data_IF_940141485611
#
_entry.id   IF_940141485611
#
_cell.length_a   1.000
_cell.length_b   1.000
_cell.length_c   1.000
_cell.angle_alpha   90.00
_cell.angle_beta   90.00
_cell.angle_gamma   90.00
#
_symmetry.space_group_name_H-M   'P 1'
#
loop_
_entity.id
_entity.type
_entity.pdbx_description
1 polymer ?
#
# COMPACT_ATOMS: atom_id res chain seq x y z
N UNK A 1 11.00 12.42 4.34
CA UNK A 1 10.34 11.76 5.61
C UNK A 1 11.58 11.80 6.60
N UNK A 2 12.94 11.74 6.52
CA UNK A 2 13.68 11.15 7.37
C UNK A 2 14.11 12.68 7.86
N UNK A 3 14.79 13.42 7.22
CA UNK A 3 15.18 15.02 7.40
C UNK A 3 14.01 15.68 8.12
N UNK A 4 12.56 15.58 8.09
CA UNK A 4 11.47 15.48 8.29
C UNK A 4 11.55 15.43 10.19
N UNK A 5 11.58 14.37 10.32
CA UNK A 5 11.86 13.77 11.53
C UNK A 5 12.73 14.21 12.44
N UNK A 6 14.05 14.41 11.85
CA UNK A 6 15.03 15.15 12.70
C UNK A 6 14.78 16.41 12.75
N UNK A 7 14.44 17.34 11.61
CA UNK A 7 14.01 18.61 12.10
C UNK A 7 12.99 19.10 13.41
N UNK A 8 12.13 18.01 13.10
CA UNK A 8 10.95 18.22 14.04
C UNK A 8 10.99 17.62 15.38
N UNK A 9 11.60 16.30 15.64
CA UNK A 9 12.20 16.23 16.79
C UNK A 9 10.60 15.34 17.09
N UNK A 10 10.07 14.72 16.41
CA UNK A 10 8.96 13.93 16.84
C UNK A 10 8.90 12.80 16.18
N UNK A 11 8.95 11.53 16.60
CA UNK A 11 8.15 10.52 15.53
C UNK A 11 6.92 10.58 15.35
N UNK A 12 6.74 10.98 14.02
CA UNK A 12 5.29 11.26 12.96
C UNK A 12 5.35 10.35 11.73
N UNK A 13 4.46 10.25 11.40
CA UNK A 13 4.12 9.43 9.84
C UNK A 13 4.46 10.57 8.67
N UNK A 14 5.81 10.76 9.16
CA UNK A 14 6.69 11.53 7.88
C UNK A 14 6.72 10.87 6.48
N UNK A 15 6.77 9.48 6.39
CA UNK A 15 7.18 8.74 5.10
C UNK A 15 6.01 8.80 4.69
N UNK A 16 4.43 8.72 5.24
CA UNK A 16 3.36 8.78 4.49
C UNK A 16 2.68 10.21 4.14
N UNK A 17 3.26 11.00 4.22
CA UNK A 17 3.52 12.46 4.29
C UNK A 17 3.81 12.89 3.08
N UNK A 18 5.21 12.46 3.32
CA UNK A 18 6.50 12.90 1.70
C UNK A 18 6.67 11.79 1.09
N UNK A 19 5.98 10.72 1.16
CA UNK A 19 6.22 9.63 -0.03
C UNK A 19 4.98 10.18 -1.08
N UNK A 20 5.58 8.87 -2.59
CA UNK A 20 4.52 9.06 -3.35
C UNK A 20 2.94 8.43 -3.16
N UNK A 21 2.15 8.83 -1.69
CA UNK A 21 0.90 8.27 -1.38
C UNK A 21 -0.18 8.89 -2.55
N UNK A 22 0.03 9.29 -3.21
CA UNK A 22 -0.70 9.52 -4.47
C UNK A 22 -1.54 8.13 -5.63
N UNK A 23 -0.18 7.43 -5.31
CA UNK A 23 0.22 6.17 -6.16
C UNK A 23 -0.30 4.72 -5.93
N UNK A 24 -0.28 5.21 -4.49
CA UNK A 24 -0.60 3.55 -3.54
C UNK A 24 -1.97 3.00 -4.19
N UNK A 25 -3.09 3.58 -4.21
CA UNK A 25 -4.32 3.78 -4.94
C UNK A 25 -4.30 2.86 -6.27
N UNK A 26 -3.38 2.78 -6.90
CA UNK A 26 -3.48 1.68 -8.40
C UNK A 26 -2.92 0.28 -8.04
N UNK A 27 -2.05 -0.13 -6.78
CA UNK A 27 -1.41 -1.00 -6.55
C UNK A 27 -2.32 -1.48 -5.34
N UNK A 28 -3.62 -1.09 -4.70
CA UNK A 28 -4.41 -1.47 -3.94
C UNK A 28 -5.36 -2.36 -4.30
N UNK A 29 -5.77 -2.55 -5.07
CA UNK A 29 -6.98 -3.73 -5.36
C UNK A 29 -6.06 -4.99 -5.29
N UNK A 30 -5.40 -5.45 -4.13
CA UNK A 30 -5.06 -6.70 -3.52
C UNK A 30 -4.42 -6.72 -2.14
N UNK A 31 -3.93 -5.68 -1.55
CA UNK A 31 -3.22 -5.01 -0.98
C UNK A 31 -3.55 -5.50 0.30
N UNK A 32 -5.04 -5.68 0.60
CA UNK A 32 -5.70 -5.95 2.24
C UNK A 32 -5.20 -7.73 2.43
N UNK A 33 -5.33 -8.20 0.93
CA UNK A 33 -5.19 -9.83 1.13
C UNK A 33 -3.56 -10.36 1.28
N UNK A 34 -3.18 -9.20 0.48
CA UNK A 34 -0.76 -9.33 0.82
C UNK A 34 -0.56 -8.78 1.59
N UNK A 35 -1.16 -8.25 2.67
CA UNK A 35 -0.38 -7.54 3.82
C UNK A 35 0.46 -8.60 5.01
N UNK A 36 -0.14 -9.73 4.72
CA UNK A 36 0.99 -10.65 5.21
C UNK A 36 2.25 -11.05 5.27
N UNK A 37 2.11 -11.06 3.53
CA UNK A 37 2.60 -11.49 2.31
C UNK A 37 3.94 -10.29 2.64
N UNK A 38 3.74 -9.01 2.31
CA UNK A 38 4.49 -8.15 2.61
C UNK A 38 5.62 -7.65 3.96
N UNK A 39 5.21 -8.27 4.61
CA UNK A 39 5.96 -8.67 5.77
C UNK A 39 7.41 -9.98 5.91
N UNK A 40 6.68 -10.26 4.87
CA UNK A 40 8.66 -11.34 4.28
C UNK A 40 8.57 -11.34 2.95
N UNK A 41 8.30 -10.64 2.30
CA UNK A 41 8.33 -10.86 0.84
C UNK A 41 10.08 -10.43 -0.29
N UNK A 42 10.19 -11.60 -0.88
CA UNK A 42 11.22 -11.52 -1.52
C UNK A 42 11.48 -10.95 -3.07
N UNK A 43 12.97 -10.19 -3.10
CA UNK A 43 13.13 -9.50 -4.05
C UNK A 43 14.68 -9.61 -4.67
N UNK A 44 14.49 -10.01 -6.08
CA UNK A 44 15.82 -10.08 -6.66
C UNK A 44 16.58 -9.26 -6.63
N UNK A 45 18.08 -8.85 -5.89
CA UNK A 45 18.88 -7.60 -6.08
C UNK A 45 18.81 -6.93 -7.02
N UNK A 46 18.89 -7.59 -8.18
CA UNK A 46 19.07 -6.75 -9.40
C UNK A 46 17.28 -6.01 -9.78
N UNK A 47 16.42 -6.46 -9.49
CA UNK A 47 15.12 -5.99 -9.59
C UNK A 47 14.98 -5.10 -8.53
N UNK A 48 15.42 -4.66 -7.06
CA UNK A 48 16.03 -3.70 -6.13
C UNK A 48 16.17 -2.57 -6.80
N UNK A 49 17.43 -2.71 -7.52
CA UNK A 49 18.61 -1.46 -8.21
C UNK A 49 17.17 -1.11 -9.08
N UNK A 50 16.65 -1.39 -10.08
CA UNK A 50 16.03 -0.90 -11.09
C UNK A 50 15.10 0.20 -10.58
N UNK A 51 14.72 1.37 -11.76
CA UNK A 51 14.40 2.50 -11.33
C UNK A 51 12.30 2.28 -11.62
N UNK A 52 12.50 1.17 -12.23
CA UNK A 52 10.67 0.61 -13.20
C UNK A 52 9.60 0.69 -12.25
N UNK A 53 9.12 1.32 -11.00
CA UNK A 53 8.52 0.70 -10.07
C UNK A 53 7.35 -0.04 -10.44
N UNK A 54 6.63 0.55 -11.83
CA UNK A 54 5.67 -0.18 -12.87
C UNK A 54 5.89 -1.65 -13.34
N UNK A 55 6.82 -1.54 -13.62
CA UNK A 55 7.21 -2.89 -13.77
C UNK A 55 7.70 -3.84 -12.99
N UNK A 56 8.41 -3.42 -11.79
CA UNK A 56 8.61 -4.00 -10.33
C UNK A 56 7.81 -4.49 -9.64
N UNK A 57 6.36 -4.47 -9.71
CA UNK A 57 5.39 -4.64 -8.48
C UNK A 57 4.84 -3.93 -7.66
N UNK A 58 4.34 -4.53 -6.24
CA UNK A 58 3.35 -3.43 -5.51
C UNK A 58 4.81 -3.59 -4.39
N UNK A 59 5.75 -4.43 -4.54
CA UNK A 59 7.39 -5.14 -3.47
C UNK A 59 8.37 -3.74 -3.94
N UNK A 60 8.25 -3.87 -5.56
CA UNK A 60 9.20 -2.58 -5.42
C UNK A 60 8.67 -1.26 -5.36
N UNK A 61 7.66 -0.99 -5.52
CA UNK A 61 6.95 0.72 -5.45
C UNK A 61 7.16 0.62 -3.66
N UNK A 62 6.46 -0.37 -2.87
CA UNK A 62 6.23 -0.14 -1.26
C UNK A 62 7.77 -0.07 -0.89
N UNK A 63 9.00 -0.72 -0.83
CA UNK A 63 10.18 -0.33 -0.78
C UNK A 63 10.45 0.51 -1.30
N UNK A 64 10.32 1.62 -2.87
CA UNK A 64 11.35 2.54 -2.87
C UNK A 64 10.30 3.98 -2.35
N UNK A 65 9.39 3.76 -1.78
CA UNK A 65 8.17 4.90 -1.04
C UNK A 65 8.65 4.65 0.41
N UNK A 66 9.06 3.25 0.84
CA UNK A 66 9.77 3.98 2.39
C UNK A 66 8.80 3.05 3.21
N UNK A 67 7.57 2.22 2.75
CA UNK A 67 6.91 1.23 3.48
C UNK A 67 7.16 -0.27 3.92
N UNK A 68 8.11 -0.47 2.91
CA UNK A 68 9.23 -1.86 2.99
C UNK A 68 10.83 -1.52 3.54
N UNK A 69 11.78 -2.39 3.95
CA UNK A 69 12.74 -2.62 4.42
C UNK A 69 13.00 -3.41 4.24
N UNK A 70 14.69 -3.65 4.34
CA UNK A 70 15.12 -4.70 4.31
C UNK A 70 15.49 -5.15 5.57
N UNK A 71 15.47 -6.81 5.62
CA UNK A 71 14.95 -7.59 6.91
C UNK A 71 16.58 -8.35 6.84
N UNK A 72 16.68 -8.99 5.45
CA UNK A 72 17.74 -9.89 5.07
C UNK A 72 18.17 -9.93 3.58
N UNK A 73 19.33 -10.66 3.42
CA UNK A 73 19.50 -10.90 2.33
C UNK A 73 20.28 -12.44 2.21
N UNK A 74 20.33 -13.26 1.26
CA UNK A 74 20.63 -14.52 0.81
C UNK A 74 20.48 -14.53 -0.37
N UNK A 75 22.11 -15.04 -0.92
CA UNK A 75 22.28 -15.48 -2.29
C UNK A 75 21.69 -14.35 -3.22
N UNK A 76 21.91 -13.25 -3.22
CA UNK A 76 21.62 -12.46 -4.21
C UNK A 76 19.93 -11.83 -4.68
N UNK A 77 18.85 -12.40 -2.88
CA UNK A 77 17.66 -12.06 -3.32
C UNK A 77 17.86 -11.58 -1.59
N UNK A 78 16.80 -10.06 -1.69
CA UNK A 78 17.00 -9.27 -0.64
C UNK A 78 15.46 -10.05 -0.10
N UNK A 79 15.16 -10.28 1.92
CA UNK A 79 13.85 -10.61 2.49
C UNK A 79 13.64 -9.07 2.55
N UNK A 80 12.04 -8.77 2.66
CA UNK A 80 11.61 -7.19 2.54
C UNK A 80 11.25 -7.50 3.46
N UNK A 81 10.52 -6.43 4.24
CA UNK A 81 9.38 -6.18 5.40
C UNK A 81 8.97 -5.06 5.83
N UNK A 82 8.31 -4.94 6.71
CA UNK A 82 7.94 -3.48 7.49
C UNK A 82 8.78 -3.16 8.25
N UNK A 83 9.65 -1.58 8.21
CA UNK A 83 10.42 -1.35 8.99
C UNK A 83 10.26 -1.39 10.98
N UNK A 84 8.72 -1.52 11.10
CA UNK A 84 8.02 -1.08 12.30
C UNK A 84 5.94 -1.17 11.84
N UNK A 85 5.59 -1.46 13.65
CA UNK A 85 4.34 -1.66 13.39
C UNK A 85 3.38 -0.51 13.31
N UNK A 86 4.03 1.21 13.42
CA UNK A 86 3.43 1.75 12.76
C UNK A 86 3.81 2.75 11.17
N UNK A 87 4.69 1.87 10.65
CA UNK A 87 4.52 1.90 9.62
C UNK A 87 3.43 0.94 8.54
N UNK A 88 3.80 -0.74 9.02
CA UNK A 88 2.50 -1.29 8.41
C UNK A 88 0.94 -0.60 9.03
N UNK A 89 0.48 -0.15 10.04
CA UNK A 89 -0.63 0.43 10.42
C UNK A 89 -1.17 1.63 9.32
N UNK A 90 0.17 2.40 9.01
CA UNK A 90 -0.34 3.58 8.23
C UNK A 90 -0.68 3.40 7.25
N UNK A 91 -0.28 2.09 6.37
CA UNK A 91 0.15 1.47 5.09
C UNK A 91 -1.71 0.70 5.48
N UNK A 92 -2.06 -0.19 6.15
CA UNK A 92 -2.84 -0.83 6.09
C UNK A 92 -4.36 0.29 6.49
N UNK A 93 -4.47 1.58 7.26
CA UNK A 93 -5.36 2.70 6.89
C UNK A 93 -5.55 3.34 5.52
N UNK A 94 -4.83 3.02 4.77
CA UNK A 94 -4.88 3.92 3.71
C UNK A 94 -5.33 3.08 2.82
N UNK A 95 -4.68 1.44 2.95
CA UNK A 95 -5.52 0.62 1.82
C UNK A 95 -6.98 -0.18 2.27
N UNK A 96 -7.50 0.00 3.74
CA UNK A 96 -9.07 0.29 3.67
C UNK A 96 -9.92 0.22 3.41
N UNK A 97 -9.95 2.13 3.33
CA UNK A 97 -10.97 3.08 2.54
C UNK A 97 -11.14 2.90 1.29
N UNK A 98 -10.04 2.61 0.37
CA UNK A 98 -9.91 2.41 -0.84
C UNK A 98 -10.84 1.10 -1.36
N UNK A 99 -10.79 -0.42 -0.73
CA UNK A 99 -10.53 -1.39 -0.93
C UNK A 99 -12.87 -0.94 -0.45
N UNK A 100 -12.93 -0.54 0.36
CA UNK A 100 -14.83 0.32 0.54
C UNK A 100 -14.95 0.76 -0.19
N UNK A 101 -14.39 1.54 -0.70
CA UNK A 101 -14.88 2.21 -1.97
C UNK A 101 -14.81 1.60 -3.26
N UNK A 102 -14.58 0.93 -3.82
CA UNK A 102 -14.26 -0.30 -4.82
C UNK A 102 -15.91 -1.16 -4.62
N UNK A 103 -16.27 -1.79 -3.54
CA UNK A 103 -17.08 -2.58 -3.09
C UNK A 103 -18.26 -1.40 -3.36
N UNK A 104 -18.38 -0.19 -3.72
CA UNK A 104 -19.61 0.65 -3.79
C UNK A 104 -20.01 0.97 -5.33
N UNK A 105 -18.68 0.95 -6.45
CA UNK A 105 -18.81 1.18 -7.65
C UNK A 105 -19.07 -0.37 -8.22
N UNK A 106 -18.94 -1.71 -8.02
CA UNK A 106 -19.49 -2.79 -9.10
C UNK A 106 -21.19 -3.35 -7.87
N UNK A 107 -21.41 -2.30 -7.20
CA UNK A 107 -22.68 -3.00 -6.83
C UNK A 107 -23.85 -1.72 -6.84
N UNK A 108 -24.52 -1.73 -7.81
CA UNK A 108 -25.93 -1.07 -7.97
C UNK A 108 -26.88 -1.62 -6.97
N UNK A 109 -26.56 -0.53 -5.94
CA UNK A 109 -28.11 -0.51 -5.10
C UNK A 109 -27.70 0.75 -4.51
N UNK A 110 -29.14 1.86 -5.45
CA UNK A 110 -29.12 3.02 -4.75
C UNK A 110 -30.41 2.53 -4.12
N UNK A 111 -30.39 2.09 -2.67
CA UNK A 111 -31.53 2.70 -1.69
C UNK A 111 -32.37 3.96 -2.10
N UNK A 112 -33.43 3.74 -2.38
CA UNK A 112 -34.52 4.64 -2.33
C UNK A 112 -35.52 4.54 -1.42
N UNK A 113 -35.15 5.14 -0.56
CA UNK A 113 -36.29 5.13 0.53
C UNK A 113 -37.74 5.24 -0.37
N UNK A 114 -38.47 4.39 0.24
CA UNK A 114 -40.22 5.12 0.01
C UNK A 114 -40.92 3.65 -1.33
N UNK A 115 -41.53 3.03 -1.47
CA UNK A 115 -42.44 2.47 -2.34
C UNK A 115 -42.00 2.63 -3.98
N UNK A 116 -42.81 1.12 -4.53
CA UNK A 116 -43.36 0.77 -5.62
C UNK A 116 -41.95 0.03 -6.69
N UNK A 117 -42.33 -1.11 -6.81
CA UNK A 117 -41.53 -1.81 -7.84
C UNK A 117 -42.08 -1.51 -9.66
N UNK A 118 -41.42 -1.41 -10.30
CA UNK A 118 -42.43 -1.05 -11.53
C UNK A 118 -41.25 -1.91 -12.54
N UNK A 119 -41.37 -3.03 -13.00
CA UNK A 119 -40.44 -3.74 -14.13
C UNK A 119 -40.97 -3.12 -15.37
N UNK A 120 -39.51 -2.74 -15.67
CA UNK A 120 -39.12 -2.41 -17.39
C UNK A 120 -37.67 -2.90 -18.02
N UNK A 121 -37.70 -3.67 -19.20
CA UNK A 121 -37.26 -4.33 -19.99
C UNK A 121 -35.62 -4.74 -20.00
#
# INVERSE_FOLDING_TARGET
SLINALSDRELRNYWASSGATSLLPKFVDNMEMRMEYFDHCFIEGDTLETSDVVNGGAELFLYQSGYLTIKGYDDGVYILGFPNFEVRKALYRVVVPALTAEKTTHGGWRVKSGEERVKSC
#
